data_IF_842152744324
#
_entry.id   IF_842152744324
#
_cell.length_a   1.000
_cell.length_b   1.000
_cell.length_c   1.000
_cell.angle_alpha   90.00
_cell.angle_beta   90.00
_cell.angle_gamma   90.00
#
_symmetry.space_group_name_H-M   'P 1'
#
loop_
_entity.id
_entity.type
_entity.pdbx_description
1 polymer ?
#
# COMPACT_ATOMS: atom_id res chain seq x y z
N UNK A 1 -13.58 18.37 -8.39
CA UNK A 1 -12.68 18.52 -7.65
C UNK A 1 -12.38 17.64 -6.52
N UNK A 2 -12.06 16.61 -6.40
CA UNK A 2 -11.90 15.74 -5.08
C UNK A 2 -10.69 15.61 -4.42
N UNK A 3 -10.11 16.79 -3.87
CA UNK A 3 -8.59 16.86 -2.81
C UNK A 3 -8.69 17.02 -1.51
N UNK A 4 -8.12 15.60 -0.80
CA UNK A 4 -8.57 15.58 0.07
C UNK A 4 -8.19 14.40 0.72
N UNK A 5 -7.55 13.91 1.63
CA UNK A 5 -7.06 12.47 2.30
C UNK A 5 -7.01 11.08 2.10
N UNK A 6 -6.49 10.72 0.69
CA UNK A 6 -6.05 9.59 0.01
C UNK A 6 -4.87 8.75 0.89
N UNK A 7 -4.13 9.91 2.12
CA UNK A 7 -2.86 9.28 2.29
C UNK A 7 -3.28 8.18 4.16
N UNK A 8 -4.17 9.21 5.18
CA UNK A 8 -4.35 8.93 5.83
C UNK A 8 -5.45 7.46 5.40
N UNK A 9 -6.40 7.12 4.86
CA UNK A 9 -6.96 5.73 4.35
C UNK A 9 -6.10 5.10 4.40
N UNK A 10 -5.50 5.07 2.83
CA UNK A 10 -4.03 3.87 2.80
C UNK A 10 -3.19 3.03 4.20
N UNK A 11 -3.18 4.16 5.34
CA UNK A 11 -2.25 3.85 6.39
C UNK A 11 -3.54 2.99 7.53
N UNK A 12 -4.73 3.74 7.67
CA UNK A 12 -5.66 3.29 8.32
C UNK A 12 -6.14 1.69 7.46
N UNK A 13 -5.98 1.80 6.72
CA UNK A 13 -6.29 0.38 5.43
C UNK A 13 -5.14 -0.55 6.33
N UNK A 14 -4.02 -0.07 6.37
CA UNK A 14 -2.75 -1.16 6.46
C UNK A 14 -2.87 -1.58 8.11
N UNK A 15 -3.35 -0.72 9.10
CA UNK A 15 -3.52 -0.86 10.43
C UNK A 15 -4.97 -1.73 10.65
N UNK A 16 -5.91 -1.61 9.90
CA UNK A 16 -6.91 -2.50 9.70
C UNK A 16 -6.43 -4.11 9.31
N UNK A 17 -5.58 -3.96 8.22
CA UNK A 17 -5.13 -5.33 7.80
C UNK A 17 -4.33 -6.09 8.77
N UNK A 18 -3.54 -5.60 9.19
CA UNK A 18 -2.49 -5.88 10.21
C UNK A 18 -3.19 -6.38 11.55
N UNK A 19 -4.03 -5.69 12.08
CA UNK A 19 -4.94 -5.86 13.43
C UNK A 19 -5.92 -7.46 12.76
N UNK A 20 -6.37 -7.37 11.65
CA UNK A 20 -7.78 -8.21 11.12
C UNK A 20 -6.58 -9.70 11.11
N UNK A 21 -5.60 -9.74 10.44
CA UNK A 21 -4.59 -10.81 9.97
C UNK A 21 -4.00 -10.82 11.83
N UNK A 22 -3.27 -10.28 12.39
CA UNK A 22 -3.40 -10.45 13.82
C UNK A 22 -4.73 -11.89 14.75
N UNK A 23 -5.24 -11.11 14.51
CA UNK A 23 -6.62 -11.82 14.86
C UNK A 23 -7.09 -13.43 13.79
N UNK A 24 -6.46 -13.39 13.20
CA UNK A 24 -6.88 -14.41 12.03
C UNK A 24 -5.79 -15.91 12.30
N UNK A 25 -4.76 -15.29 12.33
CA UNK A 25 -3.80 -16.38 12.08
C UNK A 25 -3.69 -17.25 12.76
N UNK A 26 -3.15 -18.68 12.40
CA UNK A 26 -3.05 -19.81 13.74
C UNK A 26 -1.83 -19.33 13.93
N UNK A 27 -0.75 -19.04 13.53
CA UNK A 27 0.52 -18.95 14.35
C UNK A 27 1.32 -17.74 14.16
N UNK A 28 1.89 -17.62 15.08
CA UNK A 28 2.43 -16.23 15.06
C UNK A 28 3.75 -15.98 14.11
N UNK A 29 4.63 -16.85 13.36
CA UNK A 29 4.96 -16.58 12.24
C UNK A 29 4.21 -16.77 11.01
N UNK A 30 3.24 -16.59 10.64
CA UNK A 30 2.41 -16.65 9.57
C UNK A 30 1.76 -15.04 9.46
N UNK A 31 2.81 -14.46 8.44
CA UNK A 31 2.60 -13.02 8.16
C UNK A 31 1.83 -12.79 6.54
N UNK A 32 0.84 -11.92 6.42
CA UNK A 32 0.37 -11.57 5.30
C UNK A 32 0.98 -10.89 4.51
N UNK A 33 1.03 -11.42 3.55
CA UNK A 33 1.77 -10.83 2.50
C UNK A 33 1.60 -10.16 1.65
N UNK A 34 2.05 -8.52 1.39
CA UNK A 34 1.14 -7.59 0.95
C UNK A 34 1.96 -6.69 0.06
N UNK A 35 1.55 -6.26 -1.16
CA UNK A 35 2.07 -5.34 -1.91
C UNK A 35 1.33 -4.06 -1.58
N UNK A 36 2.22 -2.81 -2.18
CA UNK A 36 1.85 -1.50 -2.12
C UNK A 36 2.17 -0.83 -3.43
N UNK A 37 0.27 -0.49 -4.09
CA UNK A 37 0.40 -0.37 -5.29
C UNK A 37 0.20 1.40 -5.18
N UNK A 38 1.42 1.24 -6.58
CA UNK A 38 1.97 2.94 -7.32
C UNK A 38 1.03 2.90 -8.46
N UNK A 39 0.09 4.34 -8.31
CA UNK A 39 -0.11 4.12 -9.58
C UNK A 39 0.02 5.74 -9.95
N UNK A 40 1.63 5.30 -11.24
CA UNK A 40 2.03 6.04 -12.07
C UNK A 40 1.67 7.26 -13.46
N UNK A 41 0.21 6.86 -13.77
CA UNK A 41 -0.46 7.23 -14.78
C UNK A 41 -0.38 8.98 -15.01
N UNK A 42 -0.20 9.52 -13.79
CA UNK A 42 -0.40 10.92 -14.20
C UNK A 42 1.16 11.24 -12.88
N UNK A 43 2.19 12.38 -13.82
CA UNK A 43 3.05 12.77 -13.58
C UNK A 43 3.57 13.56 -12.12
N UNK A 44 2.84 13.05 -11.16
CA UNK A 44 2.48 13.64 -9.75
C UNK A 44 4.14 13.07 -8.75
N UNK A 45 4.97 13.47 -8.71
CA UNK A 45 5.98 13.12 -7.61
C UNK A 45 5.68 13.21 -6.28
N UNK A 46 4.33 13.53 -5.56
CA UNK A 46 3.61 13.23 -4.76
C UNK A 46 3.54 11.62 -4.12
N UNK A 47 3.41 10.95 -5.20
CA UNK A 47 2.99 9.38 -5.17
C UNK A 47 3.73 8.79 -5.05
N UNK A 48 5.05 8.88 -5.07
CA UNK A 48 6.40 7.88 -4.83
C UNK A 48 6.74 8.59 -3.41
N UNK A 49 6.61 9.52 -3.14
CA UNK A 49 6.63 9.63 -1.47
C UNK A 49 5.62 8.79 -0.95
N UNK A 50 4.46 9.04 -0.91
CA UNK A 50 3.37 8.28 -0.33
C UNK A 50 3.68 6.83 -0.25
N UNK A 51 4.26 5.96 -1.60
CA UNK A 51 4.47 4.89 -1.40
C UNK A 51 5.55 4.67 -0.11
N UNK A 52 6.77 5.40 -0.21
CA UNK A 52 7.31 5.29 0.57
C UNK A 52 7.09 5.44 2.05
N UNK A 53 6.54 6.54 2.12
CA UNK A 53 5.57 6.45 3.49
C UNK A 53 4.85 5.34 4.48
N UNK A 54 4.02 4.83 3.64
CA UNK A 54 3.54 3.35 3.72
C UNK A 54 4.44 2.38 3.78
N UNK A 55 4.68 2.21 2.63
CA UNK A 55 6.23 1.38 3.55
C UNK A 55 6.99 1.26 4.66
N UNK A 56 7.39 2.32 4.91
CA UNK A 56 7.72 2.66 6.32
C UNK A 56 7.05 2.30 7.25
N UNK A 57 5.67 2.53 7.37
CA UNK A 57 4.70 2.36 7.92
C UNK A 57 4.27 0.60 8.70
N UNK A 58 4.38 0.33 7.10
CA UNK A 58 3.93 -1.33 7.46
C UNK A 58 5.63 -2.14 8.23
N UNK A 59 6.45 -1.92 7.15
CA UNK A 59 7.49 -2.60 7.62
C UNK A 59 7.91 -1.94 9.65
N UNK A 60 7.46 -0.84 9.74
CA UNK A 60 7.85 -0.73 11.49
C UNK A 60 6.77 -0.98 12.45
N UNK A 61 5.59 -0.55 11.87
CA UNK A 61 4.37 -0.91 12.90
C UNK A 61 3.62 -2.30 12.28
N UNK A 62 3.52 -2.98 10.85
CA UNK A 62 2.55 -4.32 11.24
C UNK A 62 3.25 -5.39 11.56
N UNK A 63 3.67 -5.54 11.92
CA UNK A 63 4.15 -6.78 12.40
C UNK A 63 3.44 -8.36 12.00
N UNK A 64 2.16 -8.32 11.73
CA UNK A 64 1.45 -9.26 11.13
C UNK A 64 2.01 -9.22 9.76
N UNK A 65 2.32 -8.25 8.98
CA UNK A 65 2.44 -8.05 7.73
C UNK A 65 3.16 -8.14 7.27
N UNK A 66 3.89 -8.58 5.92
CA UNK A 66 5.05 -8.69 5.27
C UNK A 66 4.87 -7.59 3.93
N UNK A 67 5.95 -6.44 3.79
CA UNK A 67 5.76 -6.02 2.42
C UNK A 67 6.83 -6.90 1.63
N UNK A 68 6.33 -7.51 0.41
CA UNK A 68 7.36 -8.09 -0.55
C UNK A 68 6.99 -6.46 -1.88
N UNK A 69 6.80 -6.56 -2.24
CA UNK A 69 7.02 -5.73 -3.21
C UNK A 69 6.31 -4.50 -3.61
N UNK A 70 6.57 -3.60 -4.45
CA UNK A 70 5.64 -2.29 -5.18
C UNK A 70 5.10 -2.93 -6.47
N UNK A 71 3.74 -2.57 -6.29
CA UNK A 71 2.59 -3.01 -7.67
C UNK A 71 2.64 -1.41 -8.29
N UNK A 72 3.80 -1.53 -9.47
CA UNK A 72 3.27 -0.24 -10.83
C UNK A 72 2.34 -0.53 -11.49
N UNK A 73 1.68 0.00 -11.45
CA UNK A 73 0.36 0.20 -12.56
C UNK A 73 0.54 1.55 -13.70
N UNK A 74 0.84 1.46 -14.57
CA UNK A 74 0.86 2.55 -15.96
C UNK A 74 -0.29 2.37 -16.61
N UNK A 75 -0.71 3.94 -16.72
CA UNK A 75 -2.00 3.75 -17.32
C UNK A 75 -1.56 3.83 -18.92
N UNK A 76 -1.31 2.63 -19.52
CA UNK A 76 -1.26 2.50 -20.75
C UNK A 76 -2.52 2.63 -21.85
N UNK A 77 -2.17 3.92 -22.00
CA UNK A 77 -3.65 4.11 -23.30
C UNK A 77 -2.77 3.56 -24.53
N UNK A 78 -3.36 2.66 -25.09
CA UNK A 78 -3.44 2.54 -26.43
C UNK A 78 -4.03 3.45 -27.27
N UNK A 79 -3.35 4.34 -27.90
CA UNK A 79 -4.39 4.88 -28.28
C UNK A 79 -4.56 4.33 -30.10
N UNK A 80 -5.54 3.60 -30.19
CA UNK A 80 -5.44 3.06 -31.53
C UNK A 80 -6.17 4.19 -32.55
N UNK A 81 -5.01 4.19 -33.37
CA UNK A 81 -5.22 5.21 -34.62
C UNK A 81 -6.29 4.75 -36.11
#
# INVERSE_FOLDING_TARGET
ASNGNNNTDTEKIASALNAAWFKCRTHESLKLRIMAQVNTGNKDKKRSTQACSLVQRIIGNCKSLEFLDLMITDMFRMKVH
#
